data_IF_718858467747
#
_entry.id   IF_718858467747
#
_cell.length_a   1.000
_cell.length_b   1.000
_cell.length_c   1.000
_cell.angle_alpha   90.00
_cell.angle_beta   90.00
_cell.angle_gamma   90.00
#
_symmetry.space_group_name_H-M   'P 1'
#
loop_
_entity.id
_entity.type
_entity.pdbx_description
1 polymer ?
#
# COMPACT_ATOMS: atom_id res chain seq x y z
N UNK A 1 23.93 21.62 -25.12
CA UNK A 1 24.25 21.16 -23.44
C UNK A 1 23.30 22.10 -23.00
N UNK A 2 22.04 22.51 -22.19
CA UNK A 2 21.00 23.14 -21.81
C UNK A 2 22.20 23.68 -19.64
N UNK A 3 22.40 24.72 -20.13
CA UNK A 3 23.01 24.91 -18.70
C UNK A 3 21.66 25.42 -17.66
N UNK A 4 21.30 25.44 -16.50
CA UNK A 4 20.81 25.44 -15.95
C UNK A 4 21.31 26.59 -15.48
N UNK A 5 21.26 27.82 -15.34
CA UNK A 5 21.43 29.00 -15.08
C UNK A 5 20.79 29.16 -13.31
N UNK A 6 21.57 29.56 -12.26
CA UNK A 6 21.18 29.80 -10.75
C UNK A 6 20.70 31.08 -10.95
N UNK A 7 18.90 31.31 -10.95
CA UNK A 7 19.14 32.99 -10.46
C UNK A 7 19.64 33.48 -9.43
N UNK A 8 19.96 34.67 -9.55
CA UNK A 8 20.46 35.44 -8.97
C UNK A 8 19.91 36.04 -7.53
N UNK A 9 20.73 35.87 -6.52
CA UNK A 9 20.25 36.39 -5.34
C UNK A 9 19.34 37.03 -4.41
N UNK A 10 18.10 36.25 -3.65
CA UNK A 10 17.69 36.63 -2.63
C UNK A 10 18.18 36.44 -1.69
N UNK A 11 19.12 37.03 -1.05
CA UNK A 11 20.11 37.36 -0.29
C UNK A 11 19.01 37.28 1.63
N UNK A 12 19.13 37.20 2.53
CA UNK A 12 18.35 36.60 3.58
C UNK A 12 17.13 35.65 4.14
N UNK A 13 17.37 34.57 4.04
CA UNK A 13 16.71 33.91 5.50
C UNK A 13 17.47 32.81 5.26
N UNK A 14 18.31 32.38 6.50
CA UNK A 14 19.31 31.03 6.32
C UNK A 14 19.16 29.80 6.30
N UNK A 15 17.65 29.27 5.70
CA UNK A 15 17.18 28.15 4.94
C UNK A 15 18.34 28.19 3.50
N UNK A 16 19.20 27.35 3.86
CA UNK A 16 20.73 26.84 3.23
C UNK A 16 19.82 25.51 2.72
N UNK A 17 19.57 25.31 1.20
CA UNK A 17 19.49 24.11 0.54
C UNK A 17 19.77 23.15 1.49
N UNK A 18 19.35 22.94 2.12
CA UNK A 18 20.07 21.65 3.88
C UNK A 18 20.27 20.64 3.13
N UNK A 19 21.42 20.00 2.82
CA UNK A 19 21.97 19.12 2.18
C UNK A 19 21.74 18.67 2.97
N UNK A 20 20.88 17.75 2.20
CA UNK A 20 20.19 15.82 2.70
C UNK A 20 21.18 15.28 4.00
N UNK A 21 20.97 15.41 5.01
CA UNK A 21 22.19 15.09 6.31
C UNK A 21 22.63 13.51 5.84
N UNK A 22 23.31 13.06 5.41
CA UNK A 22 24.04 12.06 5.55
C UNK A 22 23.28 10.74 5.89
N UNK A 23 22.46 9.86 5.09
CA UNK A 23 21.68 9.60 5.83
C UNK A 23 22.10 7.74 5.53
N UNK A 24 23.88 7.78 4.75
CA UNK A 24 24.67 6.75 4.75
C UNK A 24 24.83 5.78 5.88
N UNK A 25 24.73 6.57 7.42
CA UNK A 25 24.93 6.00 8.74
C UNK A 25 23.70 4.99 9.17
N UNK A 26 22.51 5.50 8.90
CA UNK A 26 20.99 4.91 9.34
C UNK A 26 20.74 3.58 8.58
N UNK A 27 20.74 2.85 10.03
CA UNK A 27 20.47 1.47 9.61
C UNK A 27 19.23 0.48 10.04
N UNK A 28 18.45 0.99 8.38
CA UNK A 28 17.18 0.47 8.10
C UNK A 28 16.80 -1.23 8.81
N UNK A 29 16.16 -1.52 9.35
CA UNK A 29 15.88 -3.12 10.01
C UNK A 29 14.81 -3.77 8.52
N UNK A 30 14.92 -4.94 8.74
CA UNK A 30 14.19 -5.75 7.89
C UNK A 30 12.36 -5.62 7.74
N UNK A 31 12.18 -5.26 9.10
CA UNK A 31 10.51 -4.44 8.70
C UNK A 31 10.20 -3.10 8.19
N UNK A 32 11.83 -2.05 8.38
CA UNK A 32 11.46 -0.79 7.46
C UNK A 32 11.67 -1.09 6.08
N UNK A 33 12.38 -2.10 5.89
CA UNK A 33 12.72 -2.58 4.35
C UNK A 33 11.43 -2.92 3.43
N UNK A 34 10.80 -4.02 4.54
CA UNK A 34 9.38 -4.06 3.96
C UNK A 34 8.35 -3.15 4.09
N UNK A 35 8.42 -2.27 4.85
CA UNK A 35 7.59 -0.73 4.82
C UNK A 35 7.87 -0.33 3.00
N UNK A 36 9.76 0.03 3.35
CA UNK A 36 9.66 0.60 2.25
C UNK A 36 9.36 0.38 0.83
N UNK A 37 9.16 -1.15 0.83
CA UNK A 37 8.32 -1.72 -0.39
C UNK A 37 6.64 -1.80 -0.56
N UNK A 38 6.26 -1.85 0.62
CA UNK A 38 5.17 -1.02 0.48
C UNK A 38 4.05 -0.21 0.32
N UNK A 39 5.09 0.89 0.69
CA UNK A 39 5.08 2.33 0.05
C UNK A 39 5.78 2.52 -1.15
N UNK A 40 6.02 1.41 -1.58
CA UNK A 40 7.00 1.76 -3.17
C UNK A 40 5.80 1.29 -3.86
N UNK A 41 4.61 0.41 -3.55
CA UNK A 41 3.61 -0.41 -4.12
C UNK A 41 2.72 0.57 -4.26
N UNK A 42 2.33 1.35 -2.95
CA UNK A 42 1.53 2.38 -3.15
C UNK A 42 2.03 3.60 -3.90
N UNK A 43 3.13 3.82 -3.53
CA UNK A 43 3.64 5.15 -5.05
C UNK A 43 3.00 4.76 -6.45
N UNK A 44 3.38 3.23 -6.63
CA UNK A 44 3.00 2.62 -8.11
C UNK A 44 1.48 2.60 -8.03
N UNK A 45 0.67 2.56 -7.11
CA UNK A 45 -0.61 2.40 -7.51
C UNK A 45 -1.26 4.10 -7.31
N UNK A 46 -0.95 4.95 -7.05
CA UNK A 46 -1.26 6.45 -7.03
C UNK A 46 -1.12 6.48 -8.62
N UNK A 47 -0.03 6.22 -9.03
CA UNK A 47 0.81 6.68 -10.28
C UNK A 47 -0.29 5.91 -11.04
N UNK A 48 -0.60 4.64 -11.09
CA UNK A 48 -1.12 4.01 -12.27
C UNK A 48 -2.69 4.54 -11.97
N UNK A 49 -3.10 5.05 -11.01
CA UNK A 49 -4.64 5.29 -11.16
C UNK A 49 -4.66 6.50 -12.05
N UNK A 50 -3.75 7.73 -11.31
CA UNK A 50 -3.64 9.33 -12.57
C UNK A 50 -3.42 8.21 -13.79
N UNK A 51 -2.50 7.75 -14.25
CA UNK A 51 -2.33 6.97 -15.81
C UNK A 51 -3.93 6.73 -16.29
N UNK A 52 -4.34 5.87 -15.77
CA UNK A 52 -5.45 5.49 -16.41
C UNK A 52 -6.51 6.50 -16.93
N UNK A 53 -6.50 7.68 -15.22
CA UNK A 53 -7.71 8.64 -15.35
C UNK A 53 -6.92 9.54 -16.80
N UNK A 54 -5.80 9.40 -17.07
CA UNK A 54 -4.74 10.53 -18.07
C UNK A 54 -5.89 9.89 -19.28
N UNK A 55 -5.45 8.57 -19.65
CA UNK A 55 -5.85 7.70 -20.89
C UNK A 55 -7.42 7.78 -20.90
N UNK A 56 -8.45 7.78 -20.00
CA UNK A 56 -9.44 7.45 -20.24
C UNK A 56 -10.05 8.94 -20.85
N UNK A 57 -9.25 10.24 -20.50
CA UNK A 57 -9.54 11.64 -20.91
C UNK A 57 -9.08 12.02 -22.44
N UNK A 58 -8.45 11.12 -22.94
CA UNK A 58 -7.93 11.06 -24.53
C UNK A 58 -8.74 10.30 -25.58
N UNK A 59 -9.78 9.69 -24.98
CA UNK A 59 -10.23 8.79 -25.48
C UNK A 59 -9.70 7.15 -25.32
N UNK A 60 -9.07 6.89 -24.63
CA UNK A 60 -8.37 5.25 -24.40
C UNK A 60 -7.12 5.21 -24.70
N UNK A 61 -6.62 3.95 -24.42
CA UNK A 61 -5.34 3.64 -24.44
C UNK A 61 -4.54 2.62 -23.62
N UNK A 62 -3.72 2.06 -24.04
CA UNK A 62 -2.98 1.19 -22.88
C UNK A 62 -1.57 1.58 -22.81
N UNK A 63 -1.12 1.19 -21.36
CA UNK A 63 0.32 1.74 -20.87
C UNK A 63 1.05 0.46 -20.37
N UNK A 64 2.33 0.03 -20.85
CA UNK A 64 2.94 -1.58 -20.70
C UNK A 64 3.25 -1.32 -18.94
N UNK A 65 3.41 -0.23 -18.41
CA UNK A 65 3.17 -0.24 -17.06
C UNK A 65 2.12 -0.27 -15.83
N UNK A 66 1.53 -0.17 -16.56
CA UNK A 66 -0.18 -0.55 -16.05
C UNK A 66 -0.72 -2.08 -15.90
N UNK A 67 0.74 -2.88 -14.83
CA UNK A 67 0.56 -4.31 -14.29
C UNK A 67 0.81 -3.98 -13.29
N UNK A 68 0.54 -4.96 -12.23
CA UNK A 68 0.93 -5.33 -10.59
C UNK A 68 2.20 -4.85 -10.27
N UNK A 69 2.53 -4.07 -9.29
CA UNK A 69 4.00 -3.87 -8.79
C UNK A 69 4.93 -5.18 -8.96
N UNK A 70 4.24 -6.41 -8.59
CA UNK A 70 5.01 -7.71 -8.66
C UNK A 70 6.03 -7.80 -9.69
N UNK A 71 5.42 -7.84 -11.09
CA UNK A 71 5.30 -8.02 -12.09
C UNK A 71 6.43 -7.12 -12.95
N UNK A 72 6.65 -5.53 -12.30
CA UNK A 72 7.15 -4.86 -12.83
C UNK A 72 8.55 -4.91 -12.82
N UNK A 73 10.06 -4.60 -13.69
CA UNK A 73 11.23 -4.77 -13.85
C UNK A 73 12.13 -4.51 -12.78
N UNK A 74 12.95 -4.82 -12.52
CA UNK A 74 13.87 -3.77 -11.24
C UNK A 74 14.25 -2.62 -11.76
N UNK A 75 14.44 -2.10 -12.96
CA UNK A 75 14.87 -0.74 -13.26
C UNK A 75 13.38 0.20 -13.14
N UNK A 76 12.02 -0.27 -13.26
CA UNK A 76 10.98 0.19 -13.26
C UNK A 76 10.62 0.83 -11.71
N UNK A 77 10.64 -0.37 -11.45
CA UNK A 77 10.73 -0.12 -9.62
C UNK A 77 12.02 0.47 -8.67
N UNK A 78 13.05 0.65 -9.36
CA UNK A 78 14.54 1.53 -8.78
C UNK A 78 13.94 2.59 -7.93
N UNK A 79 13.45 3.32 -9.15
CA UNK A 79 13.08 4.79 -8.47
C UNK A 79 12.15 4.94 -7.21
N UNK A 80 10.89 4.39 -7.25
CA UNK A 80 10.37 4.17 -6.36
C UNK A 80 10.75 3.44 -4.89
N UNK A 81 11.83 2.22 -5.10
CA UNK A 81 12.16 1.75 -4.16
C UNK A 81 13.28 2.37 -3.64
N UNK A 82 14.39 3.19 -4.14
CA UNK A 82 15.42 4.07 -3.53
C UNK A 82 14.02 5.49 -2.96
N UNK A 83 13.51 6.87 -3.68
CA UNK A 83 12.96 7.09 -2.92
C UNK A 83 12.13 6.88 -1.68
N UNK A 84 11.26 5.80 -1.28
CA UNK A 84 10.67 4.96 -0.17
C UNK A 84 11.63 5.08 0.69
N UNK A 85 13.00 4.14 0.58
CA UNK A 85 14.23 3.88 1.13
C UNK A 85 14.81 5.35 2.18
N UNK A 86 15.09 6.46 1.32
CA UNK A 86 15.34 7.43 1.48
C UNK A 86 14.37 8.27 2.34
N UNK A 87 13.03 8.17 2.23
CA UNK A 87 12.20 8.77 2.90
C UNK A 87 12.03 8.07 4.50
N UNK A 88 12.12 6.63 4.71
CA UNK A 88 12.44 5.67 5.76
C UNK A 88 13.53 6.08 6.57
N UNK A 89 14.40 6.25 6.00
CA UNK A 89 15.87 6.80 6.57
C UNK A 89 16.11 7.75 6.92
N UNK A 90 15.35 9.11 6.18
CA UNK A 90 15.16 10.15 7.05
C UNK A 90 14.25 10.33 7.98
N UNK A 91 13.08 9.41 8.58
CA UNK A 91 12.45 9.82 9.04
C UNK A 91 12.85 9.08 10.41
N UNK A 92 13.30 7.98 10.19
CA UNK A 92 14.53 7.33 11.58
C UNK A 92 15.59 8.67 11.97
N UNK A 93 16.01 9.43 11.31
CA UNK A 93 17.13 10.52 11.41
C UNK A 93 16.61 10.96 12.24
N UNK A 94 15.29 11.45 11.88
CA UNK A 94 14.46 12.76 12.63
C UNK A 94 13.76 12.32 14.01
N UNK A 95 14.12 11.01 14.18
CA UNK A 95 13.30 10.13 15.69
C UNK A 95 12.33 9.54 15.58
N UNK A 96 11.27 9.69 14.28
CA UNK A 96 10.18 9.15 14.19
C UNK A 96 10.54 7.96 14.30
N UNK A 97 9.51 6.73 15.19
CA UNK A 97 9.11 5.46 15.32
C UNK A 97 7.75 5.11 14.22
N UNK A 98 8.41 4.15 13.59
CA UNK A 98 7.69 3.52 12.50
C UNK A 98 7.19 2.48 13.10
N UNK A 99 5.58 2.17 13.10
CA UNK A 99 5.24 0.50 13.28
C UNK A 99 3.98 0.44 12.29
N UNK A 100 3.98 -0.75 12.12
CA UNK A 100 3.04 -1.14 11.20
C UNK A 100 2.50 -1.81 11.83
N UNK A 101 1.07 -2.00 12.25
CA UNK A 101 0.09 -2.89 12.45
C UNK A 101 0.18 -4.36 11.45
N UNK A 102 0.66 -5.14 11.80
CA UNK A 102 0.45 -6.34 11.12
C UNK A 102 -0.91 -6.80 11.01
N UNK A 103 -1.48 -6.44 9.61
CA UNK A 103 -3.17 -6.70 9.65
C UNK A 103 -3.32 -7.31 10.31
N UNK A 104 -4.56 -7.11 11.53
CA UNK A 104 -5.25 -8.13 12.35
C UNK A 104 -5.35 -9.45 11.77
N UNK A 105 -4.80 -10.12 12.85
CA UNK A 105 -5.16 -11.76 12.71
C UNK A 105 -6.86 -11.81 12.26
N UNK A 106 -7.29 -12.24 10.91
CA UNK A 106 -8.02 -12.54 10.54
C UNK A 106 -7.89 -14.29 11.47
N UNK A 107 -8.56 -14.03 12.56
CA UNK A 107 -9.22 -15.58 13.17
C UNK A 107 -10.13 -16.03 12.36
N UNK A 108 -9.69 -16.64 11.53
CA UNK A 108 -10.76 -17.36 11.05
C UNK A 108 -11.20 -18.52 12.62
N UNK A 109 -11.69 -18.01 13.14
CA UNK A 109 -13.05 -18.67 13.57
C UNK A 109 -13.02 -20.31 13.30
N UNK A 110 -12.26 -21.30 13.92
CA UNK A 110 -12.73 -22.60 13.76
C UNK A 110 -14.09 -22.70 14.28
N UNK A 111 -14.72 -22.85 13.04
CA UNK A 111 -15.83 -23.02 13.55
C UNK A 111 -15.93 -24.79 13.43
N UNK A 112 -15.43 -25.36 14.49
CA UNK A 112 -15.91 -26.79 14.99
C UNK A 112 -17.43 -26.99 15.06
N UNK A 113 -17.89 -27.39 14.41
CA UNK A 113 -19.77 -28.20 14.63
C UNK A 113 -19.37 -29.70 14.47
N UNK A 114 -18.80 -30.39 15.45
CA UNK A 114 -19.15 -31.78 15.44
C UNK A 114 -20.31 -32.43 15.11
N UNK A 115 -20.47 -33.91 14.84
CA UNK A 115 -21.28 -34.09 14.10
C UNK A 115 -22.18 -34.79 15.32
N UNK A 116 -23.44 -35.31 15.06
CA UNK A 116 -24.43 -35.97 15.80
C UNK A 116 -26.28 -36.17 15.05
N UNK A 117 -25.92 -37.36 14.77
CA UNK A 117 -27.62 -38.00 14.51
C UNK A 117 -28.84 -37.03 14.36
N UNK A 118 -29.79 -37.26 13.33
CA UNK A 118 -30.33 -38.86 12.88
C UNK A 118 -31.29 -38.87 13.66
N UNK A 119 -32.79 -38.42 12.85
CA UNK A 119 -33.96 -39.33 13.23
C UNK A 119 -35.23 -38.62 12.07
N UNK A 120 -35.10 -38.97 10.70
CA UNK A 120 -36.16 -39.76 10.40
C UNK A 120 -37.91 -38.73 10.74
N UNK A 121 -38.57 -38.82 9.55
CA UNK A 121 -40.18 -38.21 9.48
C UNK A 121 -40.82 -39.25 10.16
N UNK A 122 -41.97 -38.51 10.51
CA UNK A 122 -43.25 -39.03 10.78
C UNK A 122 -44.56 -37.99 10.41
N UNK A 123 -46.18 -38.38 9.77
CA UNK A 123 -46.73 -37.75 9.50
C UNK A 123 -48.05 -36.81 10.86
N UNK A 124 -48.39 -35.94 10.24
CA UNK A 124 -50.35 -36.19 11.06
C UNK A 124 -50.34 -34.88 11.50
N UNK A 125 -51.06 -33.71 10.80
CA UNK A 125 -52.14 -32.86 11.01
C UNK A 125 -53.74 -33.11 11.04
N UNK A 126 -54.03 -33.49 12.43
CA UNK A 126 -55.91 -33.32 11.87
C UNK A 126 -55.93 -32.06 13.07
N UNK A 127 -57.17 -31.16 12.63
CA UNK A 127 -57.43 -29.81 13.49
C UNK A 127 -58.80 -30.17 12.55
N UNK A 128 -59.72 -30.48 13.65
CA UNK A 128 -61.28 -30.74 13.16
C UNK A 128 -61.67 -29.47 14.10
N UNK A 129 -62.87 -29.31 12.97
CA UNK A 129 -63.57 -27.80 13.12
C UNK A 129 -64.48 -27.50 14.51
N UNK A 130 -64.90 -26.54 14.71
CA UNK A 130 -66.53 -25.99 15.40
C UNK A 130 -66.52 -24.75 15.30
N UNK A 131 -68.17 -23.89 14.48
CA UNK A 131 -68.86 -23.61 15.17
C UNK A 131 -68.25 -22.06 15.56
N UNK A 132 -69.62 -21.34 15.19
CA UNK A 132 -70.70 -21.29 14.51
C UNK A 132 -71.10 -19.99 13.35
#
# INVERSE_FOLDING_TARGET
MIGVDKPPDIAANELTWRQTGDLRGVNVSKEMINLAERLADNAHNIWARQKMHDLEAIGGGVHQLLVPYEILTDNERKRYRRLTHELIKYLQYHGYRMSFRSGGAQQQSAQGGGGAGGATADAGRPADGHGE
#
